data_IF_048534635652
#
_entry.id   IF_048534635652
#
_cell.length_a   1.000
_cell.length_b   1.000
_cell.length_c   1.000
_cell.angle_alpha   90.00
_cell.angle_beta   90.00
_cell.angle_gamma   90.00
#
_symmetry.space_group_name_H-M   'P 1'
#
loop_
_entity.id
_entity.type
_entity.pdbx_description
1 polymer ?
#
# COMPACT_ATOMS: atom_id res chain seq x y z
N UNK A 1 -5.36 20.80 -18.52
CA UNK A 1 -3.92 20.58 -17.30
C UNK A 1 -3.93 19.34 -17.12
N UNK A 2 -2.81 18.61 -17.56
CA UNK A 2 -2.80 17.09 -17.48
C UNK A 2 -1.44 17.22 -15.99
N UNK A 3 -1.90 16.46 -14.49
CA UNK A 3 -0.71 16.17 -14.03
C UNK A 3 0.58 15.51 -14.48
N UNK A 4 1.96 15.98 -14.44
CA UNK A 4 2.45 14.92 -14.58
C UNK A 4 3.38 14.80 -12.89
N UNK A 5 3.66 13.07 -13.43
CA UNK A 5 4.25 12.33 -11.78
C UNK A 5 5.71 12.23 -12.13
N UNK A 6 6.50 12.75 -11.14
CA UNK A 6 7.95 12.28 -11.79
C UNK A 6 8.39 11.01 -11.04
N UNK A 7 7.55 10.57 -10.16
CA UNK A 7 8.08 9.27 -9.60
C UNK A 7 6.72 8.75 -8.82
N UNK A 8 6.73 7.32 -8.46
CA UNK A 8 5.95 6.52 -7.47
C UNK A 8 6.72 5.93 -6.83
N UNK A 9 5.20 5.41 -5.25
CA UNK A 9 6.41 4.48 -4.33
C UNK A 9 5.38 3.47 -4.25
N UNK A 10 5.91 2.54 -4.44
CA UNK A 10 4.95 1.34 -4.33
C UNK A 10 5.49 0.76 -2.86
N UNK A 11 4.68 0.23 -1.89
CA UNK A 11 4.38 -0.14 -0.71
C UNK A 11 4.00 -1.68 -0.84
N UNK A 12 4.61 -2.36 -0.28
CA UNK A 12 4.03 -4.07 0.01
C UNK A 12 3.09 -4.29 0.98
N UNK A 13 2.43 -4.73 1.21
CA UNK A 13 1.56 -5.78 2.22
C UNK A 13 2.24 -5.82 3.39
N UNK A 14 3.55 -6.84 3.11
CA UNK A 14 4.29 -7.33 3.94
C UNK A 14 5.57 -7.68 3.68
N UNK A 15 6.62 -7.45 4.69
CA UNK A 15 7.56 -7.92 4.48
C UNK A 15 7.81 -9.29 3.60
N UNK A 16 8.96 -9.09 2.43
CA UNK A 16 8.81 -10.26 2.15
C UNK A 16 10.39 -10.06 1.41
N UNK A 17 11.00 -11.31 1.79
CA UNK A 17 12.70 -11.76 1.30
C UNK A 17 13.07 -10.55 -0.10
N UNK A 18 14.39 -10.57 -0.15
CA UNK A 18 15.01 -9.74 -1.13
C UNK A 18 15.03 -10.75 -2.36
N UNK A 19 14.79 -12.12 -2.37
CA UNK A 19 14.66 -12.66 -3.67
C UNK A 19 13.32 -12.75 -4.38
N UNK A 20 12.54 -12.56 -3.04
CA UNK A 20 10.98 -12.74 -3.88
C UNK A 20 10.65 -11.82 -3.90
N UNK A 21 11.30 -10.62 -3.81
CA UNK A 21 11.27 -9.00 -4.22
C UNK A 21 11.56 -8.84 -5.81
N UNK A 22 12.75 -9.50 -6.09
CA UNK A 22 13.73 -9.29 -7.30
C UNK A 22 11.92 -9.36 -8.57
N UNK A 23 11.18 -10.12 -8.58
CA UNK A 23 10.21 -10.43 -9.99
C UNK A 23 9.29 -9.44 -9.90
N UNK A 24 9.03 -8.69 -8.68
CA UNK A 24 8.47 -7.35 -8.57
C UNK A 24 9.05 -6.07 -9.36
N UNK A 25 10.10 -6.14 -9.14
CA UNK A 25 11.35 -4.91 -9.61
C UNK A 25 11.88 -5.37 -10.92
N UNK A 26 11.48 -6.54 -11.45
CA UNK A 26 11.91 -6.70 -13.02
C UNK A 26 10.69 -6.29 -13.62
N UNK A 27 9.25 -7.00 -12.82
CA UNK A 27 7.88 -6.77 -13.59
C UNK A 27 7.61 -5.12 -14.06
N UNK A 28 8.13 -4.00 -12.75
CA UNK A 28 7.56 -2.59 -12.74
C UNK A 28 9.02 -2.31 -13.97
N UNK A 29 10.30 -2.73 -13.99
CA UNK A 29 11.22 -2.52 -15.10
C UNK A 29 11.01 -2.22 -16.34
N UNK A 30 9.75 -3.48 -17.00
CA UNK A 30 9.53 -3.60 -17.94
C UNK A 30 8.33 -2.55 -18.41
N UNK A 31 7.72 -1.55 -17.58
CA UNK A 31 6.58 -0.94 -17.67
C UNK A 31 7.20 0.58 -19.30
N UNK A 32 6.91 0.24 -19.70
CA UNK A 32 7.48 2.12 -20.69
C UNK A 32 7.30 3.00 -19.92
N UNK A 33 8.83 3.79 -19.76
CA UNK A 33 8.95 5.00 -19.27
C UNK A 33 8.71 5.00 -17.52
N UNK A 34 9.40 3.65 -17.15
CA UNK A 34 10.32 3.43 -15.97
C UNK A 34 11.68 3.20 -15.96
N UNK A 35 11.94 4.27 -15.66
CA UNK A 35 13.96 4.56 -15.96
C UNK A 35 14.52 3.91 -14.80
N UNK A 36 13.94 3.76 -13.36
CA UNK A 36 14.79 2.64 -12.21
C UNK A 36 13.75 2.33 -11.55
N UNK A 37 13.85 1.62 -10.65
CA UNK A 37 13.28 0.62 -9.46
C UNK A 37 13.92 0.58 -8.57
N UNK A 38 14.09 1.04 -6.97
CA UNK A 38 14.99 0.84 -6.18
C UNK A 38 14.14 0.40 -5.04
N UNK A 39 14.37 -1.18 -4.86
CA UNK A 39 14.31 -1.80 -3.34
C UNK A 39 14.52 -0.81 -2.26
N UNK A 40 13.88 -0.44 -1.25
CA UNK A 40 14.26 -0.16 -0.06
C UNK A 40 14.26 -1.70 0.60
N UNK A 41 14.98 -1.82 1.25
CA UNK A 41 15.66 -2.83 2.43
C UNK A 41 15.05 -2.03 3.66
N UNK A 42 13.90 -3.04 4.13
CA UNK A 42 13.57 -2.01 5.41
C UNK A 42 14.49 -2.46 6.43
N UNK A 43 15.59 -1.06 6.34
CA UNK A 43 16.09 -0.47 7.80
C UNK A 43 14.94 -0.31 8.79
N UNK A 44 14.78 -1.51 9.67
CA UNK A 44 13.40 -2.07 11.16
C UNK A 44 12.78 -1.10 11.18
N UNK A 45 12.75 -0.08 11.09
CA UNK A 45 11.61 1.36 11.64
C UNK A 45 10.22 2.11 11.39
N UNK A 46 10.76 3.12 10.21
CA UNK A 46 10.49 4.09 10.17
C UNK A 46 8.89 4.24 8.97
N UNK A 47 9.18 3.39 7.62
CA UNK A 47 7.89 3.97 6.93
C UNK A 47 6.87 2.55 6.65
N UNK A 48 7.59 1.39 6.94
CA UNK A 48 5.96 0.37 6.90
C UNK A 48 5.28 0.06 7.82
N UNK A 49 5.88 1.05 8.97
CA UNK A 49 4.94 0.84 10.58
C UNK A 49 3.96 1.83 9.88
N UNK A 50 3.47 3.26 9.63
CA UNK A 50 2.75 3.88 9.36
C UNK A 50 1.40 3.67 8.31
N UNK A 51 2.12 3.16 7.35
CA UNK A 51 0.91 2.51 6.10
C UNK A 51 0.65 0.76 6.57
N UNK A 52 1.29 0.09 7.58
CA UNK A 52 0.92 -1.24 7.62
C UNK A 52 -0.14 -0.61 8.79
N UNK A 53 -0.25 0.36 9.46
CA UNK A 53 -1.01 0.47 10.78
C UNK A 53 -2.18 0.81 10.01
N UNK A 54 -2.08 1.70 9.21
CA UNK A 54 -3.68 1.80 8.11
C UNK A 54 -4.28 1.32 7.00
N UNK A 55 -3.48 0.40 6.78
CA UNK A 55 -3.88 -0.80 6.10
C UNK A 55 -4.84 -1.82 7.42
N UNK A 56 -4.31 -2.43 8.36
CA UNK A 56 -4.65 -2.96 9.53
C UNK A 56 -5.95 -2.26 9.65
N UNK A 57 -5.93 -0.97 10.17
CA UNK A 57 -7.12 -0.09 10.85
C UNK A 57 -8.64 -0.57 9.62
N UNK A 58 -8.00 0.41 8.15
CA UNK A 58 -8.79 -0.18 7.25
C UNK A 58 -9.54 -1.70 7.31
N UNK A 59 -9.00 -2.43 7.31
CA UNK A 59 -9.52 -4.04 7.22
C UNK A 59 -10.20 -4.23 8.66
N UNK A 60 -9.62 -4.07 9.64
CA UNK A 60 -10.37 -4.01 10.79
C UNK A 60 -11.42 -3.36 11.03
N UNK A 61 -12.11 -2.12 10.36
CA UNK A 61 -13.19 -1.27 10.12
C UNK A 61 -14.41 -2.10 9.13
N UNK A 62 -13.63 -2.39 8.11
CA UNK A 62 -14.68 -3.51 6.97
C UNK A 62 -14.59 -4.11 7.57
N UNK A 63 -14.05 -5.45 7.89
CA UNK A 63 -14.88 -6.60 8.85
C UNK A 63 -15.88 -6.30 9.59
N UNK A 64 -15.47 -4.96 11.02
CA UNK A 64 -16.67 -5.29 11.56
C UNK A 64 -17.90 -4.41 11.21
N UNK A 65 -18.03 -4.13 10.38
CA UNK A 65 -19.09 -3.41 9.14
C UNK A 65 -19.76 -5.03 8.43
N UNK A 66 -18.67 -4.94 8.09
CA UNK A 66 -19.45 -6.73 7.43
C UNK A 66 -20.01 -7.95 8.44
N UNK A 67 -19.72 -7.83 9.94
CA UNK A 67 -20.08 -8.37 11.05
C UNK A 67 -20.95 -8.03 11.89
N UNK A 68 -21.69 -6.75 11.44
CA UNK A 68 -22.82 -5.56 11.98
C UNK A 68 -22.57 -5.14 13.17
N UNK A 69 -21.31 -5.12 13.56
CA UNK A 69 -20.58 -4.98 15.17
C UNK A 69 -20.38 -3.47 14.88
N UNK A 70 -20.70 -2.72 14.23
CA UNK A 70 -20.30 -1.01 13.82
C UNK A 70 -22.00 -1.28 13.15
N UNK A 71 -22.78 -0.25 13.46
CA UNK A 71 -23.41 0.22 12.78
C UNK A 71 -23.07 1.49 12.30
N UNK A 72 -23.48 2.09 11.13
CA UNK A 72 -23.02 3.39 10.65
C UNK A 72 -24.20 4.25 11.11
N UNK A 73 -24.32 5.38 11.88
CA UNK A 73 -25.28 6.05 11.79
C UNK A 73 -24.84 7.16 11.63
N UNK A 74 -24.59 7.28 10.02
CA UNK A 74 -23.90 8.09 8.62
C UNK A 74 -25.10 7.94 7.91
N UNK A 75 -25.82 6.67 7.81
CA UNK A 75 -27.23 6.39 6.76
C UNK A 75 -28.22 7.49 6.66
N UNK A 76 -28.68 8.45 7.26
CA UNK A 76 -29.43 8.93 7.23
C UNK A 76 -28.82 10.69 7.28
N UNK A 77 -28.56 11.14 7.26
CA UNK A 77 -28.71 12.91 7.06
C UNK A 77 -28.36 13.49 5.62
N UNK A 78 -30.15 12.97 4.94
CA UNK A 78 -30.46 14.44 4.16
C UNK A 78 -30.28 16.18 4.23
#
# INVERSE_FOLDING_TARGET
>A
MTDRYYALTVVLDRDIREDDAQPIVEAIKTIRGVLDVQPHVAEFEIHATRHRLWYEMRKRVLDALDRGHITPEFATMD
#
